data_IF_629554061411
#
_entry.id   IF_629554061411
#
_cell.length_a   1.000
_cell.length_b   1.000
_cell.length_c   1.000
_cell.angle_alpha   90.00
_cell.angle_beta   90.00
_cell.angle_gamma   90.00
#
_symmetry.space_group_name_H-M   'P 1'
#
loop_
_entity.id
_entity.type
_entity.pdbx_description
1 polymer ?
#
# COMPACT_ATOMS: atom_id res chain seq x y z
N UNK A 1 3.61 16.16 -2.06
CA UNK A 1 2.50 15.76 -1.96
C UNK A 1 1.90 14.90 -0.86
N UNK A 2 0.99 15.35 0.21
CA UNK A 2 0.34 13.84 1.48
C UNK A 2 0.45 12.63 0.48
N UNK A 3 -0.05 12.12 1.23
CA UNK A 3 -0.30 10.08 0.49
C UNK A 3 -1.99 10.39 1.22
N UNK A 4 -3.15 10.14 1.00
CA UNK A 4 -3.97 10.02 2.27
C UNK A 4 -4.07 8.35 2.83
N UNK A 5 -4.11 8.55 3.74
CA UNK A 5 -4.40 6.88 4.56
C UNK A 5 -5.72 6.55 5.52
N UNK A 6 -6.34 5.94 5.28
CA UNK A 6 -7.73 5.96 6.05
C UNK A 6 -7.63 4.29 6.71
N UNK A 7 -8.06 4.31 7.51
CA UNK A 7 -7.75 3.39 8.42
C UNK A 7 -9.59 2.68 8.97
N UNK A 8 -9.82 1.86 8.51
CA UNK A 8 -11.45 1.34 9.09
C UNK A 8 -11.01 0.48 10.28
N UNK A 9 -12.50 0.73 11.23
CA UNK A 9 -12.50 -0.11 12.14
C UNK A 9 -12.53 -1.66 12.05
N UNK A 10 -11.53 -2.15 12.99
CA UNK A 10 -11.64 -3.13 13.01
C UNK A 10 -12.69 -4.48 13.05
N UNK A 11 -12.64 -5.54 12.25
CA UNK A 11 -13.44 -6.32 11.88
C UNK A 11 -12.94 -7.64 12.82
N UNK A 12 -13.87 -7.71 14.09
CA UNK A 12 -13.83 -8.87 15.00
C UNK A 12 -14.16 -10.78 14.10
N UNK A 13 -14.90 -10.54 12.98
CA UNK A 13 -15.69 -11.72 11.93
C UNK A 13 -14.50 -11.96 11.04
N UNK A 14 -13.84 -11.12 10.41
CA UNK A 14 -12.53 -11.15 9.25
C UNK A 14 -11.21 -11.49 10.25
N UNK A 15 -11.10 -10.94 11.79
CA UNK A 15 -10.02 -10.74 12.11
C UNK A 15 -8.82 -10.11 11.90
N UNK A 16 -9.61 -9.21 10.62
CA UNK A 16 -8.66 -7.93 9.89
C UNK A 16 -8.99 -6.62 9.98
N UNK A 17 -7.74 -5.73 9.59
CA UNK A 17 -7.50 -4.02 9.97
C UNK A 17 -7.35 -3.85 8.33
N UNK A 18 -8.50 -3.16 7.99
CA UNK A 18 -8.75 -2.70 6.79
C UNK A 18 -7.78 -1.36 6.59
N UNK A 19 -6.96 -0.91 5.73
CA UNK A 19 -6.54 -0.18 5.61
C UNK A 19 -6.89 0.38 4.27
N UNK A 20 -6.43 1.59 3.72
CA UNK A 20 -6.66 2.48 2.30
C UNK A 20 -5.49 3.30 2.25
N UNK A 21 -4.66 3.66 0.92
CA UNK A 21 -3.71 4.30 1.03
C UNK A 21 -4.27 4.85 -0.65
N UNK A 22 -4.53 6.27 -0.73
CA UNK A 22 -4.84 7.10 -1.56
C UNK A 22 -3.79 7.63 -2.25
N UNK A 23 -3.37 7.49 -3.14
CA UNK A 23 -2.28 7.83 -3.66
C UNK A 23 -2.37 9.40 -4.61
N UNK A 24 -3.56 9.14 -5.61
CA UNK A 24 -3.99 10.38 -6.16
C UNK A 24 -4.62 11.57 -5.25
N UNK A 25 -3.48 12.66 -5.37
CA UNK A 25 -3.69 13.82 -4.25
C UNK A 25 -5.42 14.33 -4.41
N UNK A 26 -5.53 14.97 -3.30
CA UNK A 26 -6.98 15.19 -3.20
C UNK A 26 -8.17 15.01 -3.82
N UNK A 27 -8.02 13.89 -3.89
CA UNK A 27 -9.30 12.89 -4.29
C UNK A 27 -9.51 12.04 -3.11
N UNK A 28 -11.02 11.94 -2.71
CA UNK A 28 -11.61 11.18 -1.50
C UNK A 28 -11.42 10.21 -2.22
N UNK A 29 -11.40 8.53 -1.44
CA UNK A 29 -11.65 7.39 -1.59
C UNK A 29 -13.21 7.26 -2.38
N UNK A 30 -13.94 7.77 -2.27
CA UNK A 30 -15.10 8.06 -2.79
C UNK A 30 -15.25 8.44 -4.63
N UNK A 31 -14.67 9.15 -4.61
CA UNK A 31 -14.02 10.42 -5.85
C UNK A 31 -13.42 9.39 -6.77
N UNK A 32 -13.11 8.12 -6.43
CA UNK A 32 -11.50 7.53 -7.20
C UNK A 32 -12.33 6.29 -8.40
N UNK A 33 -12.34 6.93 -9.88
CA UNK A 33 -12.74 5.85 -10.32
C UNK A 33 -11.79 4.83 -10.79
N UNK A 34 -12.07 4.12 -9.93
CA UNK A 34 -11.21 2.46 -10.10
C UNK A 34 -11.43 1.91 -10.79
N UNK A 35 -10.66 1.44 -12.44
CA UNK A 35 -10.81 1.27 -13.17
C UNK A 35 -10.67 -0.68 -13.48
N UNK A 36 -9.63 -1.05 -12.82
CA UNK A 36 -9.16 -2.03 -12.27
C UNK A 36 -8.40 -2.28 -10.92
N UNK A 37 -8.66 -3.64 -10.75
CA UNK A 37 -8.23 -4.42 -9.29
C UNK A 37 -7.25 -5.28 -9.62
N UNK A 38 -5.90 -4.82 -8.56
CA UNK A 38 -4.87 -6.18 -8.94
C UNK A 38 -4.29 -6.37 -8.12
N UNK A 39 -4.39 -7.84 -7.41
CA UNK A 39 -4.30 -8.54 -6.32
C UNK A 39 -2.64 -8.56 -5.86
N UNK A 40 -2.14 -8.08 -4.94
CA UNK A 40 -0.59 -7.98 -4.44
C UNK A 40 -1.13 -8.55 -3.21
N UNK A 41 0.18 -8.92 -2.77
CA UNK A 41 0.93 -9.37 -1.21
C UNK A 41 1.30 -8.24 -0.55
N UNK A 42 1.61 -7.25 0.47
CA UNK A 42 2.00 -6.14 0.74
C UNK A 42 2.64 -6.68 2.37
N UNK A 43 3.90 -6.42 2.46
CA UNK A 43 4.40 -6.54 3.77
C UNK A 43 3.36 -5.02 4.80
N UNK A 44 3.40 -5.03 5.39
CA UNK A 44 2.52 -3.91 6.26
C UNK A 44 3.56 -3.83 7.68
N UNK A 45 3.80 -3.05 8.39
CA UNK A 45 4.28 -2.08 9.34
C UNK A 45 3.09 -1.29 9.98
N UNK A 46 2.86 -1.85 11.34
CA UNK A 46 1.82 -1.14 12.17
C UNK A 46 2.66 -0.27 13.50
N UNK A 47 1.92 0.95 14.07
CA UNK A 47 2.35 1.31 15.46
C UNK A 47 1.60 0.74 16.06
N UNK A 48 2.19 0.99 17.82
CA UNK A 48 1.60 -0.18 18.72
C UNK A 48 0.48 0.90 18.75
N UNK A 49 -0.13 1.64 18.31
CA UNK A 49 -1.23 2.07 18.12
C UNK A 49 -2.51 1.70 16.81
N UNK A 50 -2.11 0.89 16.18
CA UNK A 50 -2.10 0.51 14.59
C UNK A 50 -2.36 1.11 13.91
N UNK A 51 -1.51 2.40 13.76
CA UNK A 51 -1.52 3.15 12.72
C UNK A 51 -0.48 2.77 11.40
N UNK A 52 -0.64 2.76 10.50
CA UNK A 52 0.17 2.74 9.34
C UNK A 52 1.38 3.07 9.07
N UNK A 53 2.64 3.00 9.58
CA UNK A 53 3.99 3.00 9.63
C UNK A 53 4.51 3.01 7.88
N UNK A 54 4.56 1.64 7.56
CA UNK A 54 5.29 1.54 6.44
C UNK A 54 4.91 0.60 5.41
N UNK A 55 4.85 0.40 4.20
CA UNK A 55 4.47 -0.72 3.49
C UNK A 55 5.28 -1.33 2.56
N UNK A 56 6.04 -2.32 1.92
CA UNK A 56 6.34 -2.93 0.67
C UNK A 56 5.56 -3.64 0.22
N UNK A 57 5.62 -3.75 -1.55
CA UNK A 57 5.14 -4.70 -2.16
C UNK A 57 6.09 -4.87 -3.28
N UNK A 58 5.83 -6.18 -4.32
CA UNK A 58 6.22 -6.38 -5.82
C UNK A 58 5.18 -5.98 -6.92
N UNK A 59 5.72 -4.51 -7.24
CA UNK A 59 4.75 -3.91 -8.29
C UNK A 59 4.22 -5.60 -9.36
N UNK A 60 3.54 -5.61 -9.84
CA UNK A 60 3.60 -6.70 -11.21
C UNK A 60 4.05 -6.12 -12.58
N UNK A 61 4.58 -7.14 -13.49
CA UNK A 61 5.41 -6.47 -14.55
C UNK A 61 4.76 -5.67 -15.47
N UNK A 62 3.28 -5.53 -15.57
CA UNK A 62 2.64 -4.72 -16.29
C UNK A 62 2.74 -3.54 -15.37
N UNK A 63 2.54 -3.25 -14.73
CA UNK A 63 2.26 -2.07 -13.72
C UNK A 63 3.56 -1.35 -13.39
N UNK A 64 4.74 -1.63 -14.08
CA UNK A 64 6.10 -1.09 -13.68
C UNK A 64 6.15 -0.05 -14.66
N UNK A 65 5.82 0.98 -15.76
CA UNK A 65 5.40 1.77 -16.58
C UNK A 65 5.59 3.41 -16.05
N UNK A 66 6.09 4.29 -16.55
CA UNK A 66 6.04 5.58 -15.84
C UNK A 66 4.74 6.00 -15.85
N UNK A 67 3.47 5.22 -16.89
CA UNK A 67 2.34 6.11 -16.38
C UNK A 67 1.43 5.20 -15.28
N UNK A 68 2.17 3.67 -15.06
CA UNK A 68 1.21 3.52 -13.93
C UNK A 68 1.89 4.16 -12.59
N UNK A 69 3.35 4.43 -12.33
CA UNK A 69 3.91 4.90 -11.34
C UNK A 69 3.80 6.67 -11.31
N UNK A 70 2.72 7.29 -12.40
CA UNK A 70 2.99 8.98 -12.09
C UNK A 70 2.60 9.37 -10.63
N UNK A 71 1.62 8.73 -9.86
CA UNK A 71 1.67 9.45 -8.86
C UNK A 71 2.73 9.11 -7.57
N UNK A 72 2.93 7.83 -7.53
CA UNK A 72 3.90 7.14 -6.60
C UNK A 72 5.10 7.86 -6.62
N UNK A 73 5.84 8.70 -8.20
CA UNK A 73 6.83 8.60 -7.96
C UNK A 73 7.02 10.11 -7.82
N UNK A 74 5.97 10.63 -6.99
CA UNK A 74 5.38 12.62 -7.11
C UNK A 74 5.56 12.59 -5.34
N UNK A 75 5.35 11.04 -4.80
CA UNK A 75 5.57 11.14 -3.09
C UNK A 75 7.02 10.92 -2.40
N UNK A 76 7.19 11.94 -1.68
CA UNK A 76 8.88 11.62 -1.17
C UNK A 76 8.95 10.82 -0.42
N UNK A 77 7.83 10.02 0.08
CA UNK A 77 8.34 8.73 0.82
C UNK A 77 8.63 7.20 -0.21
N UNK A 78 8.24 7.55 -1.24
CA UNK A 78 8.13 6.28 -2.16
C UNK A 78 9.24 5.89 -2.88
N UNK A 79 9.64 5.02 -2.04
CA UNK A 79 11.40 4.63 -2.96
C UNK A 79 11.10 3.35 -3.24
N UNK A 80 11.98 3.37 -4.37
CA UNK A 80 12.36 2.04 -5.03
C UNK A 80 13.22 1.55 -4.69
N UNK A 81 13.52 0.65 -3.96
CA UNK A 81 14.29 -0.25 -3.15
C UNK A 81 14.79 -1.80 -3.93
N UNK A 82 15.89 -1.76 -4.06
CA UNK A 82 16.72 -2.93 -4.98
C UNK A 82 16.19 -3.89 -3.89
N UNK A 83 16.01 -5.19 -4.68
CA UNK A 83 15.68 -6.53 -4.30
C UNK A 83 16.87 -7.17 -3.30
N UNK A 84 16.67 -7.03 -1.53
CA UNK A 84 17.32 -7.00 -0.90
C UNK A 84 17.05 -8.18 -0.05
N UNK A 85 17.88 -9.71 0.70
CA UNK A 85 17.17 -10.01 1.60
C UNK A 85 16.88 -9.47 3.10
N UNK A 86 16.20 -9.30 3.66
CA UNK A 86 16.36 -9.00 5.30
C UNK A 86 16.00 -9.93 5.87
N UNK A 87 16.84 -10.56 6.38
CA UNK A 87 17.35 -11.47 7.54
C UNK A 87 16.75 -10.59 9.17
N UNK A 88 15.50 -11.19 9.62
CA UNK A 88 15.53 -10.41 11.12
C UNK A 88 16.29 -11.65 12.15
N UNK A 89 16.62 -11.24 13.30
CA UNK A 89 16.98 -11.90 14.41
C UNK A 89 16.07 -12.02 15.06
N UNK A 90 15.92 -13.00 15.48
CA UNK A 90 14.67 -12.92 17.20
C UNK A 90 15.15 -12.33 18.31
N UNK A 91 14.56 -11.64 18.87
CA UNK A 91 15.02 -10.49 20.14
C UNK A 91 16.32 -9.54 20.23
N UNK A 92 16.34 -9.35 18.35
CA UNK A 92 17.60 -8.23 18.05
C UNK A 92 16.93 -7.44 17.07
N UNK A 93 16.16 -7.46 16.23
CA UNK A 93 15.47 -6.94 14.93
C UNK A 93 13.52 -6.71 16.19
N UNK A 94 13.19 -5.32 15.67
CA UNK A 94 12.30 -4.93 16.88
C UNK A 94 11.27 -4.95 15.51
N UNK A 95 11.23 -4.90 14.42
CA UNK A 95 9.84 -4.76 13.37
C UNK A 95 8.93 -5.63 13.36
N UNK A 96 7.73 -5.77 13.26
CA UNK A 96 7.11 -6.73 13.14
C UNK A 96 6.46 -6.31 11.93
N UNK A 97 6.75 -7.04 10.92
CA UNK A 97 5.87 -6.67 9.33
C UNK A 97 5.21 -8.17 9.40
N UNK A 98 4.31 -7.88 9.14
CA UNK A 98 2.54 -8.55 8.51
C UNK A 98 2.69 -8.77 7.02
N UNK A 99 2.57 -9.94 6.60
CA UNK A 99 2.25 -10.12 4.94
C UNK A 99 0.46 -10.24 5.27
N UNK A 100 0.14 -9.07 4.33
CA UNK A 100 -1.35 -8.72 4.08
C UNK A 100 -1.67 -8.94 2.37
N UNK A 101 -2.79 -9.47 2.30
CA UNK A 101 -3.14 -9.29 0.49
C UNK A 101 -4.01 -8.28 0.61
N UNK A 102 -3.88 -7.46 -0.85
CA UNK A 102 -4.21 -6.06 -1.26
C UNK A 102 -4.42 -6.19 -2.60
N UNK A 103 -5.26 -4.91 -2.48
CA UNK A 103 -5.90 -4.65 -4.08
C UNK A 103 -4.67 -3.38 -4.60
N UNK A 104 -4.17 -3.44 -5.37
CA UNK A 104 -4.03 -1.95 -6.09
C UNK A 104 -5.00 -1.61 -7.31
N UNK A 105 -5.42 -0.30 -6.94
CA UNK A 105 -6.27 0.26 -7.43
C UNK A 105 -5.82 1.21 -8.82
N UNK A 106 -6.56 0.80 -10.10
CA UNK A 106 -5.89 1.34 -11.18
C UNK A 106 -6.92 2.59 -11.97
N UNK A 107 -6.61 3.72 -12.50
CA UNK A 107 -7.87 4.04 -13.32
C UNK A 107 -7.55 3.88 -14.63
N UNK A 108 -8.88 4.71 -15.62
CA UNK A 108 -9.19 3.91 -16.88
C UNK A 108 -7.69 4.77 -17.69
N UNK A 109 -6.79 5.50 -16.98
CA UNK A 109 -5.83 6.08 -17.39
C UNK A 109 -4.67 4.73 -17.58
N UNK A 110 -4.83 3.97 -16.91
CA UNK A 110 -3.52 2.53 -16.26
C UNK A 110 -3.09 3.60 -15.15
N UNK A 111 -3.20 4.30 -14.61
CA UNK A 111 -2.72 4.74 -13.57
C UNK A 111 -2.87 4.50 -12.13
N UNK A 112 -1.71 4.04 -11.20
CA UNK A 112 -2.02 3.13 -9.96
C UNK A 112 -2.68 4.69 -9.10
N UNK A 113 -3.47 4.35 -8.32
CA UNK A 113 -4.18 5.93 -7.90
C UNK A 113 -5.15 5.58 -6.32
N UNK A 114 -4.62 3.97 -5.45
CA UNK A 114 -4.87 3.51 -5.01
C UNK A 114 -4.25 2.06 -3.94
N UNK A 115 -4.33 1.83 -2.79
CA UNK A 115 -4.24 0.55 -2.21
C UNK A 115 -5.05 -0.26 -1.45
N UNK A 116 -5.88 -0.67 -1.35
CA UNK A 116 -7.18 -1.68 -0.30
C UNK A 116 -5.97 -2.97 0.21
N UNK A 117 -6.08 -2.42 1.36
CA UNK A 117 -5.41 -4.01 2.38
C UNK A 117 -6.32 -4.69 3.36
N UNK A 118 -6.23 -5.88 3.22
CA UNK A 118 -7.27 -6.99 3.62
C UNK A 118 -6.27 -7.40 5.33
#
# INVERSE_FOLDING_TARGET
MSIYVERANFSSDDGRFQYYVGLKPNTAKEELEVQTRVPVEVAVSVSETGDLVDLAFELPKKWRTEQALHFIKRQDGANYVDPRVFIAFTGVSGDSVMAAPANLEIDAAGRIIGLDIH
#
